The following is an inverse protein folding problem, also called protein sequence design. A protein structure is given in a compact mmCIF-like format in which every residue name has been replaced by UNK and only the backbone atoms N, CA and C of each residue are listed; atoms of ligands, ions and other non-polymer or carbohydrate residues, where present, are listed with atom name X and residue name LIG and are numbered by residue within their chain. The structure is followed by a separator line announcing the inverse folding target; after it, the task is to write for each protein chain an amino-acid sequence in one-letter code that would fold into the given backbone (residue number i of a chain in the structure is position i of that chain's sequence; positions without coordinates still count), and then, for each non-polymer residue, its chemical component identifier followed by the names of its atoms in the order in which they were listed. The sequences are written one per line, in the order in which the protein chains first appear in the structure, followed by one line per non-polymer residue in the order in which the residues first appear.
data_IF_580316507711
#
_entry.id   IF_580316507711
#
_cell.length_a   1.000
_cell.length_b   1.000
_cell.length_c   1.000
_cell.angle_alpha   90.00
_cell.angle_beta   90.00
_cell.angle_gamma   90.00
#
_symmetry.space_group_name_H-M   'P 1'
#
loop_
_entity.id
_entity.type
_entity.pdbx_description
1 polymer ?
#
# COMPACT_ATOMS: atom_id res chain seq x y z
N UNK A 1 0.07 23.75 -13.28
CA UNK A 1 0.99 23.84 -12.76
C UNK A 1 0.63 22.17 -11.88
N UNK A 2 1.57 22.01 -11.54
CA UNK A 2 2.10 20.54 -10.73
C UNK A 2 0.36 20.19 -9.53
N UNK A 3 -0.45 19.21 -10.13
CA UNK A 3 -1.72 18.77 -9.24
C UNK A 3 -1.15 18.06 -7.98
N UNK A 4 -0.65 18.11 -7.00
CA UNK A 4 -0.35 17.87 -5.61
C UNK A 4 -1.99 17.24 -5.34
N UNK A 5 -1.58 15.35 -4.24
CA UNK A 5 -2.42 15.05 -3.72
C UNK A 5 -1.98 14.66 -2.46
N UNK A 6 -3.70 14.26 -2.02
CA UNK A 6 -3.11 13.86 -0.27
C UNK A 6 -3.49 12.50 -0.22
N UNK A 7 -2.45 11.44 -0.06
CA UNK A 7 -2.50 9.96 0.16
C UNK A 7 -2.92 9.91 1.52
N UNK A 8 -3.79 9.41 2.39
CA UNK A 8 -4.36 8.55 3.68
C UNK A 8 -3.23 6.71 3.19
N UNK A 9 -2.51 6.97 3.37
CA UNK A 9 -2.11 5.36 3.17
C UNK A 9 -2.38 4.60 4.36
N UNK A 10 -3.38 3.98 4.80
CA UNK A 10 -3.20 3.29 6.01
C UNK A 10 -3.24 1.99 5.82
N UNK A 11 -3.21 1.48 7.38
CA UNK A 11 -3.34 -0.19 7.47
C UNK A 11 -4.39 -1.15 6.69
N UNK A 12 -5.85 -0.60 6.88
CA UNK A 12 -6.09 -1.41 6.77
C UNK A 12 -7.10 -1.02 5.54
N UNK A 13 -7.34 0.13 5.21
CA UNK A 13 -7.64 1.07 4.47
C UNK A 13 -7.16 2.48 4.05
N UNK A 14 -6.90 2.76 2.66
CA UNK A 14 -6.47 4.10 1.94
C UNK A 14 -7.19 4.81 1.41
N UNK A 15 -7.30 6.25 1.15
CA UNK A 15 -8.07 7.24 0.95
C UNK A 15 -7.42 7.85 0.23
N UNK A 16 -7.56 8.86 -0.75
CA UNK A 16 -6.98 9.99 -1.45
C UNK A 16 -7.92 11.33 -1.73
N UNK A 17 -7.23 12.22 -1.53
CA UNK A 17 -8.25 13.82 -1.58
C UNK A 17 -7.12 14.57 -2.84
N UNK A 18 -8.01 15.43 -3.11
CA UNK A 18 -7.33 16.55 -4.10
C UNK A 18 -7.60 18.05 -3.34
N UNK A 19 -7.44 19.01 -3.62
CA UNK A 19 -7.99 20.43 -3.26
C UNK A 19 -9.20 20.73 -4.87
N UNK A 20 -10.07 21.06 -4.55
CA UNK A 20 -10.78 21.44 -5.47
C UNK A 20 -11.17 23.02 -5.48
N UNK A 21 -10.34 24.04 -5.31
CA UNK A 21 -10.12 25.66 -5.33
C UNK A 21 -9.68 25.26 -4.26
N UNK A 22 -10.37 25.84 -3.13
CA UNK A 22 -9.59 26.08 -1.23
C UNK A 22 -9.83 25.05 -0.84
N UNK A 23 -11.13 24.11 -0.97
CA UNK A 23 -11.34 23.11 -0.09
C UNK A 23 -10.90 21.48 -0.72
N UNK A 24 -10.39 21.07 0.35
CA UNK A 24 -10.11 19.46 0.25
C UNK A 24 -11.44 19.00 0.07
N UNK A 25 -11.17 17.77 -0.92
CA UNK A 25 -11.90 16.95 -1.09
C UNK A 25 -11.44 15.79 -0.86
N UNK A 26 -12.63 14.72 -0.77
CA UNK A 26 -12.02 13.52 -0.46
C UNK A 26 -12.79 12.69 -2.20
N UNK A 27 -12.16 12.10 -2.88
CA UNK A 27 -12.70 11.35 -4.61
C UNK A 27 -13.04 9.90 -4.29
N UNK A 28 -13.97 9.01 -5.09
CA UNK A 28 -14.30 8.10 -4.89
C UNK A 28 -13.16 7.59 -6.26
N UNK A 29 -13.15 5.90 -5.59
CA UNK A 29 -11.93 5.61 -6.45
C UNK A 29 -13.09 4.68 -7.61
N UNK A 30 -12.36 3.74 -8.37
CA UNK A 30 -13.25 2.85 -9.77
C UNK A 30 -14.50 2.73 -9.69
N UNK A 31 -14.04 1.86 -8.26
CA UNK A 31 -15.63 1.05 -7.65
C UNK A 31 -16.64 2.18 -6.82
N UNK A 32 -16.27 3.26 -6.88
CA UNK A 32 -17.42 4.31 -6.11
C UNK A 32 -16.86 3.96 -4.47
N UNK A 33 -15.92 3.74 -4.14
CA UNK A 33 -15.34 3.87 -2.73
C UNK A 33 -15.08 5.26 -2.02
N UNK A 34 -14.87 5.65 -1.29
CA UNK A 34 -14.30 7.13 -0.90
C UNK A 34 -13.09 6.32 -0.35
N UNK A 35 -13.03 5.45 0.61
CA UNK A 35 -11.79 4.57 0.76
C UNK A 35 -11.33 3.27 0.05
N UNK A 36 -10.46 2.67 -0.31
CA UNK A 36 -10.00 1.55 -0.71
C UNK A 36 -9.19 0.66 0.02
N UNK A 37 -9.35 -0.42 -0.09
CA UNK A 37 -8.83 -1.71 0.73
C UNK A 37 -7.31 -1.67 0.58
N UNK A 38 -6.31 -1.44 1.74
CA UNK A 38 -4.76 -1.77 1.61
C UNK A 38 -4.63 -2.95 1.43
N UNK A 39 -4.83 -3.86 0.17
CA UNK A 39 -4.71 -5.21 0.15
C UNK A 39 -4.43 -5.14 -1.46
N UNK A 40 -3.38 -6.14 -1.54
CA UNK A 40 -3.12 -6.65 -2.83
C UNK A 40 -2.69 -8.12 -2.99
N UNK A 41 -3.30 -8.58 -4.20
CA UNK A 41 -3.68 -9.90 -4.64
C UNK A 41 -2.45 -10.31 -6.11
N UNK A 42 -1.48 -11.17 -5.99
CA UNK A 42 -1.07 -11.63 -6.78
C UNK A 42 -1.56 -12.82 -7.19
N UNK A 43 -2.08 -12.58 -8.53
CA UNK A 43 -2.71 -13.92 -9.38
C UNK A 43 -1.61 -14.65 -10.30
N UNK A 44 -1.55 -15.57 -11.01
CA UNK A 44 -1.03 -15.82 -12.48
C UNK A 44 -1.03 -14.35 -13.27
N UNK A 45 -2.35 -14.12 -13.62
CA UNK A 45 -2.42 -13.70 -14.73
C UNK A 45 -2.13 -11.63 -14.20
N UNK A 46 -2.54 -11.05 -13.17
CA UNK A 46 -2.93 -9.77 -12.91
C UNK A 46 -2.37 -9.98 -11.30
N UNK A 47 -1.55 -8.24 -10.93
CA UNK A 47 -2.09 -7.80 -10.17
C UNK A 47 -3.41 -7.17 -9.63
N UNK A 48 -4.16 -7.51 -8.36
CA UNK A 48 -5.22 -7.03 -7.97
C UNK A 48 -5.22 -6.09 -6.92
N UNK A 49 -5.75 -4.93 -6.65
CA UNK A 49 -5.79 -4.11 -5.39
C UNK A 49 -6.88 -3.33 -5.24
N UNK A 50 -6.98 -3.60 -4.29
CA UNK A 50 -8.40 -3.18 -2.95
C UNK A 50 -9.62 -3.84 -3.46
N UNK A 51 -10.71 -3.36 -3.41
CA UNK A 51 -12.19 -4.09 -3.26
C UNK A 51 -11.75 -5.51 -4.14
N UNK A 52 -11.14 -5.67 -5.63
CA UNK A 52 -10.89 -6.78 -6.11
C UNK A 52 -9.53 -7.87 -5.23
N UNK A 53 -8.98 -7.38 -5.08
CA UNK A 53 -8.34 -8.35 -4.00
C UNK A 53 -8.99 -8.65 -2.88
N UNK A 54 -9.39 -8.08 -2.14
CA UNK A 54 -9.96 -8.49 -0.43
C UNK A 54 -11.11 -9.04 -1.21
N UNK A 55 -11.84 -9.43 -2.19
CA UNK A 55 -12.83 -10.34 -2.43
C UNK A 55 -12.49 -11.78 -2.75
N UNK A 56 -11.08 -12.36 -2.87
CA UNK A 56 -10.75 -12.95 -3.91
C UNK A 56 -9.36 -13.84 -2.45
N UNK A 57 -9.73 -13.08 -1.16
CA UNK A 57 -8.71 -13.46 -0.33
C UNK A 57 -8.86 -15.02 0.46
N UNK A 58 -10.42 -15.02 0.56
CA UNK A 58 -10.53 -16.52 1.15
C UNK A 58 -10.13 -17.58 0.17
N UNK A 59 -9.78 -17.28 -1.18
CA UNK A 59 -9.68 -18.69 -2.65
C UNK A 59 -8.58 -18.51 -2.38
N UNK A 60 -7.96 -17.37 -2.47
CA UNK A 60 -6.06 -17.17 -2.67
C UNK A 60 -5.28 -16.46 -0.99
N UNK A 61 -5.44 -17.18 -0.32
CA UNK A 61 -4.97 -16.88 1.24
C UNK A 61 -3.31 -16.56 1.03
N UNK A 62 -2.50 -17.31 0.74
CA UNK A 62 -1.50 -17.22 0.99
C UNK A 62 -0.67 -15.94 -0.65
N UNK A 63 -1.25 -15.63 -1.17
CA UNK A 63 -0.79 -14.92 -2.44
C UNK A 63 -1.36 -13.35 -2.17
N UNK A 64 -2.35 -13.28 -1.42
CA UNK A 64 -3.36 -11.46 -0.77
C UNK A 64 -3.02 -11.32 0.28
N UNK A 65 -1.92 -10.19 0.30
CA UNK A 65 -1.38 -9.45 0.93
C UNK A 65 -1.80 -8.18 1.50
N UNK A 66 -2.07 -8.00 2.77
CA UNK A 66 -3.07 -7.03 3.82
C UNK A 66 -2.59 -6.61 4.50
N UNK A 67 -2.53 -5.68 5.36
CA UNK A 67 -1.93 -4.70 6.75
C UNK A 67 -0.24 -4.76 6.53
N UNK A 68 0.42 -4.95 5.40
CA UNK A 68 1.59 -4.77 4.96
C UNK A 68 2.02 -3.12 5.68
N UNK A 69 1.50 -2.16 5.93
CA UNK A 69 2.12 -1.43 6.92
C UNK A 69 2.77 -1.67 8.16
N UNK A 70 1.84 -2.41 8.65
CA UNK A 70 2.44 -3.06 10.30
C UNK A 70 4.08 -3.87 10.04
N UNK A 71 4.73 -4.28 8.65
CA UNK A 71 5.87 -4.77 8.20
C UNK A 71 6.77 -3.65 7.68
N UNK A 72 6.23 -2.61 6.90
CA UNK A 72 7.26 -1.40 6.50
C UNK A 72 8.19 -1.48 7.74
N UNK A 73 9.60 -1.25 6.75
CA UNK A 73 10.64 -0.55 7.50
C UNK A 73 10.37 -1.34 9.05
N UNK A 74 10.55 -2.69 9.65
CA UNK A 74 11.10 -3.48 10.30
C UNK A 74 11.50 -4.99 9.95
N UNK A 75 12.75 -5.18 10.97
CA UNK A 75 13.62 -6.27 11.07
C UNK A 75 12.47 -7.34 11.37
N UNK A 76 12.94 -8.69 10.18
CA UNK A 76 11.99 -10.00 10.47
C UNK A 76 12.06 -10.58 11.97
N UNK A 77 13.64 -10.16 13.09
CA UNK A 77 13.45 -10.97 14.32
C UNK A 77 12.65 -9.97 15.25
N UNK A 78 11.96 -8.79 15.04
CA UNK A 78 11.48 -8.03 15.36
C UNK A 78 10.03 -9.10 16.65
N UNK A 79 9.54 -8.76 17.70
CA UNK A 79 8.31 -9.40 18.13
C UNK A 79 7.05 -8.83 17.37
N UNK A 80 7.12 -8.12 17.15
CA UNK A 80 5.64 -7.59 16.12
C UNK A 80 5.45 -8.73 14.72
N UNK A 81 7.10 -8.39 14.40
CA UNK A 81 6.85 -9.24 13.05
C UNK A 81 6.64 -10.81 13.61
N UNK A 82 7.09 -11.30 14.58
CA UNK A 82 6.84 -12.76 15.06
C UNK A 82 5.10 -12.66 15.40
N UNK A 83 4.71 -11.88 15.81
CA UNK A 83 3.28 -12.18 16.22
C UNK A 83 2.50 -11.85 14.85
N UNK A 84 3.04 -11.15 14.05
CA UNK A 84 2.28 -11.16 12.70
C UNK A 84 2.12 -12.01 12.17
N UNK A 85 3.31 -12.89 11.97
CA UNK A 85 3.55 -14.33 11.42
C UNK A 85 2.52 -15.48 11.66
N UNK A 86 1.88 -15.29 12.82
CA UNK A 86 1.48 -16.85 13.52
C UNK A 86 -0.32 -16.00 13.17
N UNK A 87 -0.53 -14.67 13.08
CA UNK A 87 -2.04 -14.16 11.95
C UNK A 87 -2.35 -14.34 10.70
N UNK A 88 -1.37 -13.70 10.19
CA UNK A 88 -1.89 -13.74 8.73
C UNK A 88 -1.09 -15.08 7.98
N UNK A 89 -1.83 -15.65 6.75
CA UNK A 89 -1.94 -16.54 5.97
C UNK A 89 -0.55 -16.55 4.91
N UNK A 90 -0.37 -15.53 4.07
CA UNK A 90 0.74 -15.13 3.59
C UNK A 90 2.40 -15.16 4.43
N UNK A 91 3.29 -15.77 3.50
CA UNK A 91 4.51 -15.81 4.08
C UNK A 91 5.32 -14.39 4.56
N UNK A 92 5.93 -14.57 5.45
CA UNK A 92 6.82 -13.25 6.01
C UNK A 92 8.25 -14.06 5.91
N UNK A 93 9.05 -13.26 5.29
CA UNK A 93 10.38 -13.87 5.03
C UNK A 93 11.11 -12.65 5.57
N UNK A 94 12.63 -13.20 5.68
CA UNK A 94 13.84 -12.27 6.08
C UNK A 94 14.70 -12.04 4.77
N UNK A 95 14.58 -10.95 4.56
CA UNK A 95 15.41 -10.70 2.92
C UNK A 95 17.07 -10.80 3.65
N UNK A 96 18.13 -10.59 2.84
CA UNK A 96 19.87 -10.44 3.17
C UNK A 96 20.05 -9.74 4.28
N UNK A 97 19.71 -8.25 4.00
CA UNK A 97 19.71 -7.58 5.19
C UNK A 97 18.98 -7.44 6.51
N UNK A 98 18.50 -8.96 7.26
CA UNK A 98 17.33 -8.76 7.40
C UNK A 98 16.10 -8.21 7.62
N UNK A 99 15.65 -7.64 7.01
CA UNK A 99 14.37 -6.88 6.80
C UNK A 99 13.20 -7.89 6.79
N UNK A 100 12.25 -7.26 7.36
CA UNK A 100 10.92 -8.30 6.85
C UNK A 100 10.55 -8.06 6.27
N UNK A 101 10.82 -9.06 4.65
CA UNK A 101 9.75 -9.37 3.35
C UNK A 101 8.56 -10.25 3.92
N UNK A 102 8.08 -9.74 2.71
CA UNK A 102 6.31 -11.07 2.50
C UNK A 102 7.33 -11.49 1.20
N UNK A 103 6.35 -13.07 0.58
CA UNK A 103 6.43 -13.78 -0.30
C UNK A 103 5.11 -13.77 -1.03
N UNK A 104 5.18 -13.46 -2.53
CA UNK A 104 3.57 -14.37 -3.15
C UNK A 104 4.37 -14.33 -4.39
N UNK A 105 3.42 -15.66 -4.83
CA UNK A 105 3.88 -16.37 -6.11
C UNK A 105 5.42 -16.79 -6.23
N UNK A 106 5.94 -17.36 -4.98
CA UNK A 106 7.24 -17.64 -4.67
C UNK A 106 8.65 -16.86 -5.00
N UNK A 107 8.01 -15.28 -5.00
CA UNK A 107 9.01 -14.58 -4.98
C UNK A 107 8.66 -13.49 -4.15
N UNK A 108 10.15 -12.93 -3.09
CA UNK A 108 9.76 -12.28 -1.97
C UNK A 108 10.14 -11.28 -2.59
N UNK A 109 9.22 -10.12 -1.90
CA UNK A 109 8.40 -9.12 -1.88
C UNK A 109 9.00 -7.74 -1.18
N UNK A 110 9.78 -6.56 -1.06
CA UNK A 110 9.84 -6.10 -0.15
C UNK A 110 8.35 -5.36 -0.01
N UNK A 111 8.14 -4.55 1.50
CA UNK A 111 6.64 -4.00 1.95
C UNK A 111 6.61 -2.78 1.23
N UNK A 112 7.86 -1.58 1.30
CA UNK A 112 7.62 -0.58 -0.07
C UNK A 112 6.76 -0.78 -1.03
N UNK A 113 7.22 -2.34 -1.97
CA UNK A 113 6.93 -2.61 -3.14
C UNK A 113 5.52 -2.97 -3.12
N UNK A 114 4.95 -3.70 -1.86
CA UNK A 114 3.56 -3.92 -1.96
C UNK A 114 2.26 -2.54 -1.92
N UNK A 115 3.01 -1.65 -0.85
CA UNK A 115 2.25 -0.62 -0.52
C UNK A 115 2.78 0.64 -1.74
N UNK A 116 3.45 0.79 -2.71
CA UNK A 116 3.36 1.20 -3.76
C UNK A 116 2.27 0.67 -4.70
N UNK A 117 1.80 -0.46 -4.76
CA UNK A 117 0.76 -0.91 -5.45
C UNK A 117 -0.94 -0.34 -5.46
N UNK A 118 -0.78 -0.35 -4.08
CA UNK A 118 -1.56 0.49 -3.47
C UNK A 118 -2.14 2.22 -3.78
N UNK A 119 -0.49 2.91 -3.56
CA UNK A 119 -0.35 4.31 -4.01
C UNK A 119 -0.37 4.37 -5.29
N UNK A 120 -0.21 3.76 -6.50
CA UNK A 120 -0.60 3.71 -7.71
C UNK A 120 -1.93 3.76 -8.21
N UNK A 121 -2.75 2.74 -7.24
CA UNK A 121 -4.27 2.84 -7.54
C UNK A 121 -4.78 4.32 -6.73
N UNK A 122 -4.21 4.67 -5.66
CA UNK A 122 -4.68 6.00 -5.43
C UNK A 122 -4.09 7.38 -5.97
N UNK A 123 -2.62 7.20 -6.54
CA UNK A 123 -2.60 8.22 -7.96
C UNK A 123 -3.67 8.04 -9.01
N UNK A 124 -3.72 6.80 -9.81
CA UNK A 124 -4.84 6.35 -11.30
C UNK A 124 -6.09 7.16 -10.49
N UNK A 125 -6.77 6.77 -9.09
CA UNK A 125 -7.80 7.60 -9.21
C UNK A 125 -8.15 9.04 -9.10
N UNK A 126 -6.72 9.51 -8.34
CA UNK A 126 -6.47 10.98 -8.29
C UNK A 126 -6.07 11.46 -10.09
N UNK A 127 -5.89 10.57 -11.12
CA UNK A 127 -5.82 11.16 -12.56
C UNK A 127 -7.06 10.90 -13.16
N UNK A 128 -7.53 10.24 -12.57
CA UNK A 128 -9.47 9.70 -13.62
C UNK A 128 -10.08 10.49 -13.32
N UNK A 129 -9.79 11.50 -11.94
CA UNK A 129 -10.68 12.42 -11.49
C UNK A 129 -10.35 13.68 -12.13
N UNK A 130 -9.03 14.15 -12.06
CA UNK A 130 -8.77 14.99 -12.78
C UNK A 130 -8.23 15.26 -14.10
N UNK A 131 -8.20 14.30 -15.07
CA UNK A 131 -8.38 14.23 -16.03
C UNK A 131 -6.85 14.96 -17.07
N UNK A 132 -6.20 14.11 -15.86
CA UNK A 132 -4.43 14.78 -16.10
C UNK A 132 -3.61 13.87 -15.34
N UNK A 133 -2.55 13.70 -15.25
CA UNK A 133 -1.25 13.00 -15.15
C UNK A 133 -1.11 13.62 -13.62
N UNK A 134 -0.66 13.10 -12.31
CA UNK A 134 -0.33 13.39 -11.52
C UNK A 134 0.99 12.90 -10.60
N UNK A 135 1.89 13.79 -10.72
CA UNK A 135 3.43 13.88 -10.52
C UNK A 135 4.13 13.56 -9.09
N UNK A 136 3.24 14.76 -7.90
CA UNK A 136 3.37 15.08 -6.65
C UNK A 136 2.20 14.66 -5.21
N UNK A 137 2.28 14.22 -4.90
CA UNK A 137 2.00 13.54 -3.68
C UNK A 137 2.48 13.45 -1.94
N UNK A 138 1.76 13.95 -1.13
CA UNK A 138 1.57 14.15 0.80
C UNK A 138 1.13 12.79 1.14
N UNK A 139 1.92 11.58 1.38
CA UNK A 139 1.94 10.32 2.05
C UNK A 139 1.84 10.79 3.31
N UNK A 140 0.58 10.46 4.30
CA UNK A 140 0.51 9.82 5.72
C UNK A 140 1.79 9.03 6.54
N UNK A 141 1.67 9.01 7.35
CA UNK A 141 2.60 8.05 8.25
C UNK A 141 2.10 8.60 9.74
N UNK A 142 1.87 7.02 10.55
CA UNK A 142 1.67 7.48 12.21
C UNK A 142 2.52 8.30 12.40
N UNK A 143 2.61 9.26 13.53
CA UNK A 143 3.60 9.95 14.33
C UNK A 143 4.28 9.26 14.85
N UNK A 144 4.41 8.12 15.44
CA UNK A 144 5.54 6.92 16.15
C UNK A 144 6.23 6.30 15.07
N UNK A 145 5.59 6.43 13.82
CA UNK A 145 6.84 5.92 12.79
C UNK A 145 8.47 6.05 13.10
N UNK A 146 9.23 5.35 13.65
CA UNK A 146 10.67 5.72 13.06
C UNK A 146 11.43 6.24 11.91
N UNK A 147 12.77 6.59 11.60
CA UNK A 147 13.24 6.67 10.29
C UNK A 147 13.23 5.92 9.10
N UNK A 148 13.78 4.47 10.02
CA UNK A 148 13.45 3.31 8.61
C UNK A 148 11.92 3.38 8.40
N UNK A 149 11.13 3.62 8.93
CA UNK A 149 9.66 2.79 8.27
C UNK A 149 9.35 4.56 7.74
N UNK A 150 9.56 5.66 8.06
CA UNK A 150 9.22 6.75 7.41
C UNK A 150 9.85 6.43 6.07
N UNK A 151 11.32 6.36 6.01
CA UNK A 151 12.12 6.14 4.56
C UNK A 151 11.41 5.17 3.85
N UNK A 152 11.42 4.33 4.04
CA UNK A 152 10.47 3.19 3.40
C UNK A 152 9.08 3.63 2.79
N UNK A 153 8.17 4.27 3.43
CA UNK A 153 7.09 4.21 2.97
C UNK A 153 7.35 5.91 1.99
N UNK A 154 8.31 6.56 1.94
CA UNK A 154 8.99 7.76 1.53
C UNK A 154 9.37 6.77 -0.22
N UNK A 155 10.13 5.54 0.08
CA UNK A 155 10.63 5.21 -1.07
C UNK A 155 9.95 4.23 -1.64
N UNK A 156 8.40 3.95 -1.02
CA UNK A 156 6.77 3.41 -1.70
C UNK A 156 6.56 4.44 -2.18
N UNK A 157 6.64 5.46 -1.90
CA UNK A 157 5.74 6.70 -3.09
C UNK A 157 6.61 7.19 -4.18
N UNK A 158 8.30 6.89 -4.10
CA UNK A 158 9.47 7.20 -5.16
C UNK A 158 8.99 6.26 -6.58
N UNK A 159 8.10 4.77 -6.09
CA UNK A 159 7.94 3.60 -7.11
C UNK A 159 6.71 3.80 -7.98
N UNK A 160 6.01 5.10 -7.93
CA UNK A 160 4.95 5.35 -8.80
C UNK A 160 4.93 5.54 -9.70
N UNK A 161 6.25 6.19 -10.35
CA UNK A 161 6.73 6.08 -11.62
C UNK A 161 6.73 4.63 -12.82
#
# INVERSE_FOLDING_TARGET
MSKMIGIDLGTTNSCVSVMDGDKPKVIENSEGDRTTPSVVAYTDEDILVGQSAKRQAVTNPQDTLYAIKRLIGRKFDEEAVKKDQDIVPYKITKADNGDAWVEAKGKNIAPPEVSAKILQKMKKTAEDYLGAEVKEAVITVPAYFNDDQRKATKDAGAMQD
#
